data_IF_640395433444
#
_entry.id   IF_640395433444
#
_cell.length_a   1.000
_cell.length_b   1.000
_cell.length_c   1.000
_cell.angle_alpha   90.00
_cell.angle_beta   90.00
_cell.angle_gamma   90.00
#
_symmetry.space_group_name_H-M   'P 1'
#
loop_
_entity.id
_entity.type
_entity.pdbx_description
1 polymer ?
#
# COMPACT_ATOMS: atom_id res chain seq x y z
N UNK A 1 44.21 -2.99 72.78
CA UNK A 1 45.40 -3.57 72.87
C UNK A 1 44.78 -4.40 71.82
N UNK A 2 45.43 -4.70 70.38
CA UNK A 2 46.90 -4.48 70.14
C UNK A 2 46.46 -4.98 68.62
N UNK A 3 46.82 -4.33 67.47
CA UNK A 3 47.72 -4.87 66.26
C UNK A 3 48.29 -6.12 65.79
N UNK A 4 48.46 -6.77 64.58
CA UNK A 4 48.42 -5.75 63.22
C UNK A 4 48.81 -6.59 61.79
N UNK A 5 48.53 -5.76 60.73
CA UNK A 5 49.54 -6.63 59.68
C UNK A 5 49.21 -7.91 59.10
N UNK A 6 49.40 -8.09 57.81
CA UNK A 6 49.61 -8.07 56.45
C UNK A 6 49.18 -9.21 55.92
N UNK A 7 48.74 -8.42 54.67
CA UNK A 7 49.39 -8.60 53.18
C UNK A 7 49.38 -10.13 52.88
N UNK A 8 48.71 -10.54 51.21
CA UNK A 8 49.23 -10.63 50.01
C UNK A 8 48.40 -11.21 48.88
N UNK A 9 49.03 -10.65 48.36
CA UNK A 9 48.07 -11.84 46.69
C UNK A 9 47.20 -11.10 45.70
N UNK A 10 47.57 -10.51 44.91
CA UNK A 10 47.02 -10.33 43.41
C UNK A 10 46.34 -11.32 43.38
N UNK A 11 44.94 -11.10 42.95
CA UNK A 11 44.47 -11.58 41.46
C UNK A 11 43.20 -10.91 40.96
N UNK A 12 43.67 -10.12 39.77
CA UNK A 12 42.99 -9.65 38.89
C UNK A 12 41.81 -11.10 38.24
N UNK A 13 40.68 -10.91 38.47
CA UNK A 13 39.83 -11.52 37.67
C UNK A 13 39.19 -10.63 37.02
N UNK A 14 38.95 -10.65 35.58
CA UNK A 14 38.27 -10.07 34.55
C UNK A 14 36.82 -11.18 34.13
N UNK A 15 35.59 -10.50 35.16
CA UNK A 15 34.79 -11.06 34.64
C UNK A 15 33.98 -10.90 33.22
N UNK A 16 34.57 -11.49 32.16
CA UNK A 16 34.37 -11.64 30.68
C UNK A 16 33.05 -12.09 30.55
N UNK A 17 32.03 -11.60 30.32
CA UNK A 17 30.88 -11.45 29.31
C UNK A 17 30.32 -13.18 28.82
N UNK A 18 28.55 -13.26 29.27
CA UNK A 18 27.70 -13.71 27.98
C UNK A 18 26.41 -13.39 27.99
N UNK A 19 26.18 -11.70 27.50
CA UNK A 19 24.73 -11.34 27.60
C UNK A 19 24.36 -11.72 26.36
N UNK A 20 23.83 -12.62 26.13
CA UNK A 20 23.50 -13.43 25.07
C UNK A 20 21.83 -12.39 24.66
N UNK A 21 22.62 -11.61 23.94
CA UNK A 21 21.34 -11.04 23.20
C UNK A 21 20.41 -12.13 21.80
N UNK A 22 19.86 -12.23 22.43
CA UNK A 22 17.97 -12.76 21.54
C UNK A 22 17.90 -12.48 20.58
N UNK A 23 18.64 -11.96 19.32
CA UNK A 23 18.14 -11.11 18.22
C UNK A 23 16.94 -12.06 18.23
N UNK A 24 15.98 -11.04 18.45
CA UNK A 24 14.65 -11.38 17.83
C UNK A 24 14.49 -11.00 16.65
N UNK A 25 14.76 -12.10 15.49
CA UNK A 25 14.64 -11.75 14.17
C UNK A 25 12.53 -11.44 14.02
N UNK A 26 12.44 -10.10 13.55
CA UNK A 26 11.18 -9.36 13.32
C UNK A 26 11.16 -10.56 12.57
N UNK A 27 10.03 -11.56 12.10
CA UNK A 27 9.32 -11.83 11.13
C UNK A 27 8.16 -11.10 10.57
N UNK A 28 9.05 -10.33 9.27
CA UNK A 28 8.03 -9.78 8.80
C UNK A 28 7.07 -10.39 8.72
N UNK A 29 5.69 -9.25 9.19
CA UNK A 29 3.85 -9.86 8.67
C UNK A 29 3.77 -10.41 7.13
N UNK A 30 4.22 -11.60 6.59
CA UNK A 30 3.87 -11.54 5.25
C UNK A 30 2.78 -11.11 5.11
N UNK A 31 2.35 -10.54 3.45
CA UNK A 31 1.01 -10.52 2.87
C UNK A 31 0.42 -11.97 2.96
N UNK A 32 -0.62 -11.50 3.42
CA UNK A 32 -1.56 -12.94 3.22
C UNK A 32 -1.97 -13.24 1.99
N UNK A 33 -2.25 -14.66 1.28
CA UNK A 33 -2.31 -14.57 -0.21
C UNK A 33 -3.89 -14.56 0.12
N UNK A 34 -4.18 -14.37 -1.65
CA UNK A 34 -5.45 -14.28 -1.54
C UNK A 34 -6.68 -15.44 -2.02
N UNK A 35 -7.84 -15.29 -1.03
CA UNK A 35 -8.93 -16.53 -1.06
C UNK A 35 -9.70 -16.48 -2.29
N UNK A 36 -10.22 -15.19 -2.97
CA UNK A 36 -11.15 -15.33 -3.43
C UNK A 36 -10.67 -15.12 -4.62
N UNK A 37 -11.12 -14.28 -6.13
CA UNK A 37 -10.86 -13.63 -7.34
C UNK A 37 -9.70 -12.38 -7.32
N UNK A 38 -8.99 -13.02 -7.33
CA UNK A 38 -7.56 -11.70 -7.66
C UNK A 38 -8.25 -10.20 -8.29
N UNK A 39 -8.49 -9.06 -8.04
CA UNK A 39 -9.07 -8.45 -8.44
C UNK A 39 -8.10 -7.23 -8.59
N UNK A 40 -6.84 -7.26 -8.05
CA UNK A 40 -5.66 -6.45 -8.28
C UNK A 40 -4.02 -7.23 -8.20
N UNK A 41 -3.68 -6.94 -9.12
CA UNK A 41 -2.04 -7.48 -9.02
C UNK A 41 -0.86 -5.96 -9.00
N UNK A 42 0.10 -6.15 -7.98
CA UNK A 42 1.09 -5.22 -7.88
C UNK A 42 2.21 -5.63 -8.29
N UNK A 43 3.04 -5.39 -9.03
CA UNK A 43 4.45 -6.00 -9.23
C UNK A 43 5.58 -4.72 -9.18
N UNK A 44 6.84 -5.33 -9.88
CA UNK A 44 8.09 -4.22 -10.02
C UNK A 44 8.56 -3.61 -8.64
N UNK A 45 8.67 -2.79 -8.59
CA UNK A 45 9.68 -2.36 -7.15
C UNK A 45 8.84 -2.16 -6.05
N UNK A 46 8.39 -2.94 -5.62
CA UNK A 46 7.66 -3.45 -3.83
C UNK A 46 8.54 -4.29 -2.92
N UNK A 47 8.69 -3.74 -2.00
CA UNK A 47 9.27 -4.39 -0.71
C UNK A 47 8.47 -5.68 -0.14
N UNK A 48 7.06 -5.65 -0.35
CA UNK A 48 6.14 -7.00 0.16
C UNK A 48 5.66 -7.81 -0.82
N UNK A 49 5.46 -9.10 -1.15
CA UNK A 49 4.44 -9.39 -1.92
C UNK A 49 4.00 -11.11 -1.21
N UNK A 50 3.21 -11.70 -1.99
CA UNK A 50 2.02 -12.42 -1.31
C UNK A 50 2.82 -13.89 -2.54
N UNK A 51 3.06 -13.78 -3.51
CA UNK A 51 3.25 -14.88 -4.70
C UNK A 51 4.16 -14.98 -4.76
N UNK A 52 4.64 -16.36 -5.04
CA UNK A 52 6.01 -16.74 -5.77
C UNK A 52 6.61 -15.99 -6.44
N UNK A 53 5.73 -14.91 -7.34
CA UNK A 53 6.60 -14.27 -9.02
C UNK A 53 7.17 -13.16 -8.46
N UNK A 54 6.98 -12.85 -6.76
CA UNK A 54 7.24 -11.73 -6.30
C UNK A 54 6.06 -10.52 -6.50
N UNK A 55 4.97 -10.97 -7.10
CA UNK A 55 3.88 -9.95 -6.91
C UNK A 55 2.87 -9.84 -5.52
N UNK A 56 2.41 -8.92 -5.37
CA UNK A 56 1.23 -8.74 -4.71
C UNK A 56 -0.13 -8.98 -4.76
N UNK A 57 -0.49 -9.89 -4.41
CA UNK A 57 -2.40 -9.92 -5.73
C UNK A 57 -3.06 -9.72 -4.53
N UNK A 58 -4.29 -8.91 -4.44
CA UNK A 58 -5.02 -8.73 -3.60
C UNK A 58 -6.38 -9.29 -4.44
N UNK A 59 -7.36 -10.10 -3.56
CA UNK A 59 -9.04 -10.15 -3.38
C UNK A 59 -9.21 -8.96 -3.26
N UNK A 60 -10.78 -8.86 -3.05
CA UNK A 60 -11.64 -7.70 -2.30
C UNK A 60 -11.63 -7.81 -0.76
N UNK A 61 -11.18 -8.81 0.02
CA UNK A 61 -11.59 -9.33 1.49
C UNK A 61 -10.07 -8.84 1.92
N UNK A 62 -8.65 -8.76 1.03
CA UNK A 62 -7.06 -8.33 1.17
C UNK A 62 -7.27 -7.02 1.27
N UNK A 63 -8.11 -6.00 0.24
CA UNK A 63 -7.93 -4.73 0.12
C UNK A 63 -8.60 -4.39 1.50
N UNK A 64 -9.55 -4.61 1.53
CA UNK A 64 -10.82 -4.17 2.54
C UNK A 64 -9.89 -4.26 3.89
N UNK A 65 -8.61 -5.26 4.20
CA UNK A 65 -8.35 -5.00 5.59
C UNK A 65 -7.17 -3.95 5.61
N UNK A 66 -6.90 -3.08 4.26
CA UNK A 66 -6.10 -2.09 4.40
C UNK A 66 -7.25 -0.68 5.02
N UNK A 67 -6.47 0.17 5.41
CA UNK A 67 -7.43 1.52 5.61
C UNK A 67 -7.99 2.08 4.57
N UNK A 68 -9.81 2.55 5.11
CA UNK A 68 -10.40 2.46 3.84
C UNK A 68 -10.56 4.45 3.72
N UNK A 69 -10.61 4.57 2.55
CA UNK A 69 -10.49 6.34 2.29
C UNK A 69 -12.26 5.92 1.93
N UNK A 70 -13.11 6.93 2.07
CA UNK A 70 -14.16 7.20 1.46
C UNK A 70 -14.65 9.08 1.17
N UNK A 71 -14.92 9.09 -0.01
CA UNK A 71 -15.15 10.59 -0.04
C UNK A 71 -16.25 11.00 -1.26
N UNK A 72 -16.85 12.31 -1.55
CA UNK A 72 -18.03 12.36 -2.19
C UNK A 72 -17.16 12.84 -3.75
N UNK A 73 -17.45 12.74 -4.79
CA UNK A 73 -17.00 13.81 -5.83
C UNK A 73 -18.33 13.81 -7.09
N UNK A 74 -18.48 14.89 -8.15
CA UNK A 74 -18.99 14.46 -9.31
C UNK A 74 -17.83 14.34 -10.06
N UNK A 75 -18.25 13.70 -10.93
CA UNK A 75 -17.53 13.18 -12.26
C UNK A 75 -18.19 13.64 -13.60
N UNK A 76 -17.24 13.33 -14.69
CA UNK A 76 -17.95 13.50 -15.99
C UNK A 76 -18.40 12.14 -16.39
N UNK A 77 -18.33 10.95 -16.16
CA UNK A 77 -18.70 9.72 -16.06
C UNK A 77 -20.12 9.33 -14.98
N UNK A 78 -20.29 9.98 -14.17
CA UNK A 78 -21.64 9.41 -13.38
C UNK A 78 -22.56 10.56 -13.06
N UNK A 79 -23.69 10.47 -13.10
CA UNK A 79 -24.76 11.88 -12.40
C UNK A 79 -24.99 11.64 -11.13
N UNK A 80 -25.21 12.97 -10.50
CA UNK A 80 -25.01 13.39 -9.22
C UNK A 80 -23.63 13.45 -8.65
N UNK A 81 -24.05 13.18 -7.82
CA UNK A 81 -22.35 13.44 -6.64
C UNK A 81 -22.16 12.09 -5.67
N UNK A 82 -22.15 11.25 -6.47
CA UNK A 82 -21.89 9.58 -5.93
C UNK A 82 -20.59 10.00 -4.82
N UNK A 83 -20.74 9.18 -4.03
CA UNK A 83 -19.68 8.69 -2.45
C UNK A 83 -18.79 7.29 -3.30
N UNK A 84 -17.50 7.51 -3.46
CA UNK A 84 -16.62 6.47 -3.49
C UNK A 84 -16.08 5.72 -2.03
N UNK A 85 -15.59 4.66 -2.07
CA UNK A 85 -14.92 4.06 -0.94
C UNK A 85 -13.99 3.10 -1.58
N UNK A 86 -12.81 3.09 -0.74
CA UNK A 86 -11.83 2.35 -1.17
C UNK A 86 -10.37 2.79 -0.36
N UNK A 87 -9.52 1.49 -0.84
CA UNK A 87 -8.29 1.89 -0.51
C UNK A 87 -7.36 2.98 -0.80
N UNK A 88 -6.76 4.35 -0.31
CA UNK A 88 -5.79 5.47 -1.12
C UNK A 88 -4.91 4.49 -1.86
N UNK A 89 -4.44 5.58 -2.78
CA UNK A 89 -2.78 4.82 -3.29
C UNK A 89 -2.10 4.77 -1.85
N UNK A 90 -1.94 6.04 -1.67
CA UNK A 90 -0.89 6.32 -0.88
C UNK A 90 -0.62 4.88 0.33
N UNK A 91 -2.20 4.79 0.87
CA UNK A 91 -1.99 3.51 1.65
C UNK A 91 -1.64 2.16 1.25
N UNK A 92 -1.72 1.67 -0.25
CA UNK A 92 -1.74 0.84 -0.90
C UNK A 92 -0.14 0.69 -0.73
N UNK A 93 0.66 1.74 -1.71
CA UNK A 93 2.12 1.95 -2.06
C UNK A 93 3.08 2.17 -0.63
N UNK A 94 2.11 2.22 0.53
CA UNK A 94 3.24 2.40 2.06
C UNK A 94 3.48 0.74 2.25
N UNK A 95 1.68 0.24 2.15
CA UNK A 95 1.43 -1.27 2.79
C UNK A 95 2.77 -2.10 2.00
N UNK A 96 2.81 -1.85 0.73
CA UNK A 96 3.86 -2.65 0.01
C UNK A 96 5.35 -2.19 -0.07
N UNK A 97 5.04 -1.55 0.49
CA UNK A 97 6.86 -0.68 0.56
C UNK A 97 7.42 -0.29 -0.73
N UNK A 98 6.59 0.06 -1.40
CA UNK A 98 6.80 0.65 -3.29
C UNK A 98 7.62 1.78 -2.63
N UNK A 99 9.16 1.39 -3.80
CA UNK A 99 9.72 2.60 -4.45
C UNK A 99 10.42 3.16 -5.54
N UNK A 100 9.37 2.99 -6.41
CA UNK A 100 9.54 3.65 -7.81
C UNK A 100 9.30 4.82 -7.85
N UNK A 101 9.03 5.72 -9.02
CA UNK A 101 8.80 6.88 -9.74
C UNK A 101 7.90 6.81 -9.97
N UNK A 102 7.52 6.01 -11.44
CA UNK A 102 6.10 5.60 -11.89
C UNK A 102 5.26 4.82 -12.15
N UNK A 103 3.82 5.00 -12.08
CA UNK A 103 2.94 3.84 -11.73
C UNK A 103 3.07 2.96 -13.15
N UNK A 104 2.76 2.02 -13.69
CA UNK A 104 2.02 1.97 -15.03
C UNK A 104 1.05 1.06 -14.47
N UNK A 105 -0.49 1.52 -14.54
CA UNK A 105 -1.64 1.33 -14.32
C UNK A 105 -2.25 0.40 -15.37
N UNK A 106 -2.77 -0.65 -15.75
CA UNK A 106 -3.70 -1.48 -16.54
C UNK A 106 -4.84 -1.54 -16.31
N UNK A 107 -5.85 -1.56 -17.27
CA UNK A 107 -7.19 -1.73 -16.75
C UNK A 107 -7.42 -3.63 -17.43
N UNK A 108 -8.33 -3.65 -17.04
CA UNK A 108 -9.03 -5.21 -18.05
C UNK A 108 -9.77 -5.07 -19.24
N UNK A 109 -9.22 -3.48 -20.03
CA UNK A 109 -9.27 -3.93 -21.80
C UNK A 109 -8.27 -3.05 -21.90
N UNK A 110 -6.90 -3.62 -21.40
CA UNK A 110 -5.64 -3.21 -21.50
C UNK A 110 -5.29 -1.87 -21.59
N UNK A 111 -6.54 -0.65 -21.61
CA UNK A 111 -6.14 0.55 -21.34
C UNK A 111 -4.89 0.50 -20.64
N UNK A 112 -3.84 1.02 -20.76
CA UNK A 112 -2.79 1.56 -19.68
C UNK A 112 -2.12 3.05 -19.67
N UNK A 113 -1.56 3.81 -18.46
CA UNK A 113 -1.14 4.62 -18.08
C UNK A 113 -0.27 4.96 -17.65
N UNK A 114 0.41 6.09 -17.46
CA UNK A 114 1.45 5.92 -16.50
C UNK A 114 1.02 6.97 -15.43
N UNK A 115 0.82 6.99 -14.08
CA UNK A 115 1.10 8.07 -13.12
C UNK A 115 2.31 8.21 -11.88
N UNK A 116 2.84 9.13 -11.93
CA UNK A 116 3.57 9.64 -11.02
C UNK A 116 3.31 8.99 -9.57
N UNK A 117 4.60 8.34 -9.04
CA UNK A 117 3.72 8.11 -7.65
C UNK A 117 3.91 9.10 -7.11
N UNK A 118 4.49 10.12 -7.04
CA UNK A 118 4.22 12.27 -6.52
C UNK A 118 2.91 12.20 -6.73
N UNK A 119 1.89 11.23 -7.07
CA UNK A 119 0.15 11.43 -6.96
C UNK A 119 -0.56 10.76 -5.76
N UNK A 120 0.28 9.60 -5.32
CA UNK A 120 0.17 9.00 -4.13
C UNK A 120 0.37 10.21 -2.80
N UNK A 121 -0.70 10.68 -2.37
CA UNK A 121 -0.32 12.14 -1.82
C UNK A 121 -1.84 11.53 -0.54
N UNK A 122 -1.62 11.92 1.14
CA UNK A 122 -3.18 12.18 1.46
C UNK A 122 -3.89 12.94 0.50
N UNK A 123 -5.17 13.28 1.14
CA UNK A 123 -6.23 13.43 0.04
C UNK A 123 -6.04 13.14 -1.28
N UNK A 124 -5.36 12.55 -1.65
CA UNK A 124 -5.17 12.04 -3.51
C UNK A 124 -6.41 10.87 -3.53
N UNK A 125 -5.63 10.64 -4.63
CA UNK A 125 -6.15 9.00 -5.44
C UNK A 125 -6.59 7.96 -4.62
N UNK A 126 -7.98 7.46 -4.92
CA UNK A 126 -8.13 6.05 -4.29
C UNK A 126 -8.42 5.07 -5.41
N UNK A 127 -8.37 3.34 -5.06
CA UNK A 127 -8.60 2.62 -5.82
C UNK A 127 -10.12 2.32 -5.61
N UNK A 128 -11.40 3.11 -5.33
CA UNK A 128 -12.53 2.74 -5.22
C UNK A 128 -12.75 1.37 -5.81
N UNK A 129 -13.36 0.58 -4.31
CA UNK A 129 -14.13 -0.98 -4.71
C UNK A 129 -15.83 -0.62 -4.84
N UNK A 130 -16.00 0.71 -4.37
CA UNK A 130 -17.58 1.24 -4.10
C UNK A 130 -17.95 2.36 -4.64
N UNK A 131 -19.40 2.08 -4.96
CA UNK A 131 -19.81 3.43 -5.20
C UNK A 131 -21.35 3.29 -4.59
N UNK A 132 -21.37 4.48 -3.69
CA UNK A 132 -22.69 4.50 -2.93
C UNK A 132 -22.82 3.21 -2.01
N UNK A 133 -21.83 3.13 -1.77
CA UNK A 133 -21.92 1.54 -0.78
C UNK A 133 -22.40 0.94 -1.15
N UNK A 134 -22.49 0.44 -2.53
CA UNK A 134 -22.12 -0.93 -2.92
C UNK A 134 -21.18 -1.22 -4.05
N UNK A 135 -20.55 -2.06 -3.89
CA UNK A 135 -19.48 -3.09 -4.56
C UNK A 135 -19.56 -2.52 -6.38
N UNK A 136 -18.86 -2.37 -6.85
CA UNK A 136 -18.47 -1.89 -7.69
C UNK A 136 -18.54 -2.86 -9.29
N UNK A 137 -19.62 -3.13 -10.14
CA UNK A 137 -19.88 -4.46 -10.83
C UNK A 137 -18.37 -4.01 -12.08
N UNK A 138 -18.15 -5.15 -12.73
CA UNK A 138 -17.34 -4.87 -14.02
C UNK A 138 -18.14 -3.81 -15.14
N UNK A 139 -19.89 -4.02 -14.93
CA UNK A 139 -20.79 -3.41 -16.22
C UNK A 139 -20.66 -1.92 -16.06
N UNK A 140 -20.27 -1.62 -14.16
CA UNK A 140 -20.77 -0.30 -13.85
C UNK A 140 -18.97 0.46 -13.52
N UNK A 141 -18.01 0.02 -14.15
CA UNK A 141 -16.26 0.82 -14.41
C UNK A 141 -15.67 -0.17 -12.72
N UNK A 142 -16.14 -1.22 -12.23
CA UNK A 142 -15.41 -2.26 -11.24
C UNK A 142 -14.09 -2.60 -11.55
N UNK A 143 -13.94 -4.27 -11.32
CA UNK A 143 -14.39 -4.06 -9.41
C UNK A 143 -13.15 -2.90 -8.77
N UNK A 144 -12.34 -2.57 -9.56
CA UNK A 144 -11.48 -1.12 -8.86
C UNK A 144 -11.38 0.17 -9.83
N UNK A 145 -11.59 1.76 -9.31
CA UNK A 145 -11.84 2.85 -10.29
C UNK A 145 -10.68 3.29 -9.39
N UNK A 146 -9.22 3.63 -10.35
CA UNK A 146 -9.01 5.12 -10.00
C UNK A 146 -9.58 6.22 -9.90
N UNK A 147 -9.72 6.38 -8.98
CA UNK A 147 -10.51 8.14 -8.67
C UNK A 147 -10.23 9.06 -7.82
N UNK A 148 -10.18 10.28 -8.27
CA UNK A 148 -9.79 11.50 -7.77
C UNK A 148 -10.63 12.57 -7.38
N UNK A 149 -11.13 13.39 -6.03
CA UNK A 149 -11.32 13.86 -4.90
C UNK A 149 -11.81 15.04 -5.87
N UNK A 150 -12.49 15.40 -6.99
CA UNK A 150 -12.18 16.63 -8.15
C UNK A 150 -12.33 17.53 -7.78
N UNK A 151 -13.76 17.58 -6.62
CA UNK A 151 -14.60 18.56 -6.01
C UNK A 151 -13.63 19.33 -4.82
N UNK A 152 -12.66 18.43 -4.06
CA UNK A 152 -11.56 19.10 -3.16
C UNK A 152 -10.68 19.63 -3.67
N UNK A 153 -9.96 19.19 -4.91
CA UNK A 153 -8.60 20.11 -5.40
C UNK A 153 -9.07 20.50 -7.17
N UNK A 154 -9.03 21.60 -7.53
CA UNK A 154 -8.83 21.88 -8.46
C UNK A 154 -8.18 21.09 -9.81
N UNK A 155 -7.00 21.17 -9.25
CA UNK A 155 -5.94 20.71 -9.71
C UNK A 155 -6.26 19.21 -10.85
N UNK A 156 -7.15 18.63 -9.59
CA UNK A 156 -7.73 17.32 -10.19
C UNK A 156 -8.27 17.27 -11.49
N UNK A 157 -9.33 18.69 -11.75
CA UNK A 157 -10.64 18.79 -12.72
C UNK A 157 -9.25 19.17 -14.32
N UNK A 158 -8.19 17.99 -14.51
CA UNK A 158 -7.40 18.43 -15.58
C UNK A 158 -7.63 17.45 -16.86
N UNK A 159 -7.43 17.30 -18.17
CA UNK A 159 -7.61 16.00 -18.81
C UNK A 159 -6.67 15.07 -18.38
N UNK A 160 -5.26 15.45 -18.22
CA UNK A 160 -3.81 14.54 -17.84
C UNK A 160 -5.00 13.86 -16.13
N UNK A 161 -5.07 14.20 -15.23
CA UNK A 161 -5.92 13.27 -14.05
C UNK A 161 -7.09 12.55 -14.78
N UNK A 162 -8.12 13.09 -15.52
CA UNK A 162 -9.00 12.65 -16.28
C UNK A 162 -8.99 11.23 -17.11
N UNK A 163 -7.53 11.34 -17.96
CA UNK A 163 -7.51 10.11 -18.45
C UNK A 163 -6.75 9.31 -17.29
N UNK A 164 -5.88 9.40 -16.63
CA UNK A 164 -5.02 8.68 -15.08
C UNK A 164 -6.24 7.95 -14.45
N UNK A 165 -7.53 8.25 -14.83
CA UNK A 165 -9.17 7.70 -13.74
C UNK A 165 -9.04 6.24 -14.42
N UNK A 166 -8.81 5.70 -13.92
CA UNK A 166 -9.10 4.13 -14.96
C UNK A 166 -9.43 3.26 -13.88
N UNK A 167 -10.87 2.94 -14.14
CA UNK A 167 -11.66 1.91 -14.28
C UNK A 167 -11.29 0.60 -14.52
N UNK A 168 -11.96 -0.60 -13.97
CA UNK A 168 -12.03 -1.86 -14.01
C UNK A 168 -10.02 -2.34 -14.16
N UNK A 169 -9.90 -0.38 -13.12
CA UNK A 169 -7.93 -1.22 -12.82
C UNK A 169 -7.70 -2.96 -12.64
N UNK A 170 -6.83 -3.36 -13.06
CA UNK A 170 -6.35 -4.97 -12.37
C UNK A 170 -4.98 -5.15 -12.52
N UNK A 171 -4.22 -4.22 -12.46
CA UNK A 171 -2.45 -4.12 -12.46
C UNK A 171 -1.91 -3.13 -12.16
N UNK A 172 -0.43 -2.68 -11.41
CA UNK A 172 -0.18 -1.51 -10.76
C UNK A 172 1.34 -2.33 -11.29
N UNK A 173 2.10 -1.60 -11.82
CA UNK A 173 3.46 -2.36 -12.31
C UNK A 173 4.57 -0.70 -11.82
N UNK A 174 5.28 -0.89 -10.73
CA UNK A 174 6.08 0.08 -10.25
C UNK A 174 7.17 0.14 -10.55
N UNK A 175 7.42 1.47 -11.52
CA UNK A 175 9.13 1.54 -11.99
C UNK A 175 9.57 2.85 -11.64
N UNK A 176 11.00 2.60 -12.13
CA UNK A 176 11.65 3.43 -11.49
C UNK A 176 11.67 4.86 -12.18
#
# INVERSE_FOLDING_TARGET
MTTICAGLFRQFIASTILFAGMLQASRATELLPPKGPVILTVTGMIGRANDKDGSAKFDLELLDQLPQTTFQTRTIWTEGDPEFTGVSLSVLLEALEAHGKILRMTALNEYAVDVPIAEAVDEGPILASRMNGNPITVRQKGPLWLIYPYDTNPEYKSEVTYSQSVWQLKSIDVRD
#
